data_IF_761857048055
#
_entry.id   IF_761857048055
#
_cell.length_a   1.000
_cell.length_b   1.000
_cell.length_c   1.000
_cell.angle_alpha   90.00
_cell.angle_beta   90.00
_cell.angle_gamma   90.00
#
_symmetry.space_group_name_H-M   'P 1'
#
loop_
_entity.id
_entity.type
_entity.pdbx_description
1 polymer ?
#
# COMPACT_ATOMS: atom_id res chain seq x y z
N UNK A 1 -3.86 -13.27 -8.14
CA UNK A 1 -2.51 -14.24 -8.29
C UNK A 1 -1.44 -13.17 -7.78
N UNK A 2 -0.13 -13.34 -7.84
CA UNK A 2 0.23 -12.61 -7.32
C UNK A 2 2.25 -12.66 -8.53
N UNK A 3 2.77 -12.20 -8.73
CA UNK A 3 3.66 -12.20 -9.53
C UNK A 3 4.68 -11.11 -9.73
N UNK A 4 6.25 -11.41 -9.39
CA UNK A 4 7.26 -10.73 -9.60
C UNK A 4 7.19 -10.49 -10.80
N UNK A 5 6.92 -8.90 -11.68
CA UNK A 5 6.96 -8.94 -12.23
C UNK A 5 8.63 -8.52 -13.17
N UNK A 6 9.51 -7.80 -11.99
CA UNK A 6 10.83 -6.98 -12.62
C UNK A 6 11.41 -6.88 -10.95
N UNK A 7 12.87 -6.91 -10.90
CA UNK A 7 13.89 -6.12 -10.16
C UNK A 7 13.96 -4.68 -11.18
N UNK A 8 14.26 -3.47 -9.95
CA UNK A 8 14.84 -2.61 -10.86
C UNK A 8 16.15 -2.17 -9.66
N UNK A 9 17.21 -1.34 -9.93
CA UNK A 9 18.37 -1.17 -9.43
C UNK A 9 18.50 -2.00 -8.82
N UNK A 10 20.14 -1.55 -8.05
CA UNK A 10 20.94 -2.16 -7.28
C UNK A 10 21.22 -2.12 -5.78
N UNK A 11 21.56 -2.98 -5.26
CA UNK A 11 22.42 -2.55 -3.54
C UNK A 11 20.91 -1.54 -2.96
N UNK A 12 21.27 -0.93 -2.38
CA UNK A 12 20.19 0.01 -1.35
C UNK A 12 19.15 0.64 -2.35
N UNK A 13 19.09 0.99 -3.36
CA UNK A 13 18.28 0.96 -4.49
C UNK A 13 17.47 -0.14 -5.17
N UNK A 14 17.61 -1.30 -4.39
CA UNK A 14 16.67 -1.93 -5.13
C UNK A 14 15.15 -1.93 -4.90
N UNK A 15 14.48 -2.45 -6.04
CA UNK A 15 12.79 -2.58 -5.78
C UNK A 15 12.33 -3.56 -6.25
N UNK A 16 11.54 -5.01 -5.84
CA UNK A 16 11.26 -5.34 -6.63
C UNK A 16 9.34 -4.89 -6.69
N UNK A 17 9.08 -5.27 -7.61
CA UNK A 17 7.78 -4.57 -8.69
C UNK A 17 7.03 -6.06 -8.75
N UNK A 18 5.74 -6.15 -7.84
CA UNK A 18 4.63 -6.93 -7.92
C UNK A 18 3.07 -6.87 -8.43
N UNK A 19 3.30 -7.50 -9.08
CA UNK A 19 1.66 -7.46 -10.32
C UNK A 19 1.03 -8.55 -8.99
N UNK A 20 -0.19 -8.01 -8.93
CA UNK A 20 -1.49 -8.25 -8.27
C UNK A 20 -2.84 -8.18 -9.01
N UNK A 21 -3.41 -9.41 -9.40
CA UNK A 21 -4.58 -9.19 -9.88
C UNK A 21 -5.32 -9.96 -9.34
N UNK A 22 -6.86 -9.22 -9.12
CA UNK A 22 -8.15 -9.31 -8.95
C UNK A 22 -8.62 -11.02 -8.92
N UNK A 23 -8.96 -11.36 -7.75
CA UNK A 23 -9.38 -13.05 -8.12
C UNK A 23 -11.03 -13.17 -8.61
N UNK A 24 -11.46 -13.79 -9.17
CA UNK A 24 -12.95 -13.98 -9.79
C UNK A 24 -13.54 -13.70 -8.86
N UNK A 25 -14.66 -13.03 -8.72
CA UNK A 25 -15.83 -13.03 -8.09
C UNK A 25 -15.61 -11.42 -6.47
N UNK A 26 -14.19 -10.76 -6.77
CA UNK A 26 -14.03 -9.68 -5.86
C UNK A 26 -14.77 -8.72 -6.78
N UNK A 27 -15.04 -7.67 -4.72
CA UNK A 27 -15.84 -6.46 -5.55
C UNK A 27 -14.88 -5.25 -5.83
N UNK A 28 -13.59 -5.89 -5.84
CA UNK A 28 -12.70 -4.71 -6.54
C UNK A 28 -12.97 -3.97 -8.50
N UNK A 29 -12.85 -2.50 -8.16
CA UNK A 29 -12.83 -2.61 -9.85
C UNK A 29 -11.36 -2.41 -10.22
N UNK A 30 -10.14 -2.81 -9.60
CA UNK A 30 -8.86 -2.56 -10.29
C UNK A 30 -8.77 -3.95 -10.90
N UNK A 31 -8.32 -4.14 -12.42
CA UNK A 31 -7.92 -5.49 -13.54
C UNK A 31 -6.66 -5.87 -12.47
N UNK A 32 -5.96 -4.85 -11.85
CA UNK A 32 -4.31 -4.81 -11.70
C UNK A 32 -3.68 -3.80 -11.15
N UNK A 33 -2.80 -3.95 -9.96
CA UNK A 33 -2.41 -3.43 -8.76
C UNK A 33 -0.72 -3.93 -9.30
N UNK A 34 0.28 -2.84 -8.97
CA UNK A 34 1.08 -2.96 -9.46
C UNK A 34 2.11 -2.18 -7.79
N UNK A 35 3.08 -2.98 -7.10
CA UNK A 35 3.36 -2.67 -5.91
C UNK A 35 5.39 -2.67 -5.79
N UNK A 36 5.31 -1.16 -5.49
CA UNK A 36 6.81 -1.25 -5.61
C UNK A 36 7.23 -1.25 -4.06
N UNK A 37 8.38 -2.60 -3.95
CA UNK A 37 8.83 -2.86 -2.64
C UNK A 37 10.13 -2.57 -2.99
N UNK A 38 11.00 -1.68 -1.73
CA UNK A 38 11.99 -1.71 -1.85
C UNK A 38 12.39 -2.92 -1.15
N UNK A 39 13.53 -3.77 -1.50
CA UNK A 39 13.95 -4.92 -1.11
C UNK A 39 15.09 -4.88 0.33
N UNK A 40 16.31 -3.96 0.59
CA UNK A 40 16.86 -3.46 1.55
C UNK A 40 15.86 -3.22 2.64
N UNK A 41 14.69 -3.09 2.62
CA UNK A 41 14.00 -2.34 3.64
C UNK A 41 12.49 -3.20 4.11
N UNK A 42 12.11 -4.06 3.02
CA UNK A 42 10.74 -4.20 2.71
C UNK A 42 9.95 -3.86 3.07
N UNK A 43 9.66 -2.32 2.31
CA UNK A 43 9.02 -0.99 2.32
C UNK A 43 8.16 -0.82 1.32
N UNK A 44 6.83 -0.66 0.96
CA UNK A 44 6.32 0.13 -0.15
C UNK A 44 6.80 0.97 -0.29
N UNK A 45 7.35 1.38 -1.34
CA UNK A 45 7.26 2.74 -1.80
C UNK A 45 6.42 3.88 -2.74
N UNK A 46 5.61 3.07 -3.71
CA UNK A 46 4.43 3.18 -4.39
C UNK A 46 3.75 1.83 -4.79
N UNK A 47 2.66 2.19 -5.20
CA UNK A 47 1.36 1.50 -5.66
C UNK A 47 0.60 2.29 -7.03
N UNK A 48 0.59 1.34 -7.78
CA UNK A 48 -0.28 2.24 -8.93
C UNK A 48 -1.03 0.99 -9.58
N UNK A 49 -2.60 1.82 -9.39
CA UNK A 49 -3.70 0.47 -9.61
C UNK A 49 -4.53 1.34 -11.19
N UNK A 50 -5.03 -0.05 -12.01
CA UNK A 50 -5.41 -0.20 -13.14
C UNK A 50 -6.52 -0.63 -12.92
N UNK A 51 -7.85 0.06 -13.86
CA UNK A 51 -9.20 -0.11 -14.29
C UNK A 51 -8.85 -1.54 -15.11
N UNK A 52 -10.27 -1.80 -15.43
CA UNK A 52 -10.66 -2.76 -16.42
C UNK A 52 -10.19 -2.34 -17.94
N UNK A 53 -9.85 -1.21 -18.16
CA UNK A 53 -9.50 -0.78 -19.29
C UNK A 53 -7.99 -0.65 -19.42
N UNK A 54 -7.08 -1.21 -18.69
CA UNK A 54 -5.73 -1.47 -18.44
C UNK A 54 -5.26 0.22 -18.12
N UNK A 55 -5.71 0.98 -17.60
CA UNK A 55 -5.03 2.47 -17.16
C UNK A 55 -5.10 2.93 -16.11
N UNK A 56 -3.80 3.63 -15.99
CA UNK A 56 -3.38 4.13 -14.50
C UNK A 56 -4.16 5.21 -13.67
N UNK A 57 -5.12 4.81 -12.91
CA UNK A 57 -6.32 5.45 -12.50
C UNK A 57 -6.31 5.99 -11.37
N UNK A 58 -5.17 5.71 -10.66
CA UNK A 58 -4.87 5.86 -9.15
C UNK A 58 -3.41 5.69 -8.82
N UNK A 59 -2.79 6.61 -8.39
CA UNK A 59 -0.85 5.92 -7.36
C UNK A 59 -1.42 6.47 -6.31
N UNK A 60 -0.17 6.02 -4.86
CA UNK A 60 -0.05 6.09 -4.21
C UNK A 60 1.49 5.63 -3.42
N UNK A 61 1.79 6.96 -2.62
CA UNK A 61 3.24 6.83 -2.55
C UNK A 61 3.61 6.72 -1.08
N UNK A 62 4.42 6.39 -0.55
CA UNK A 62 4.56 6.33 0.94
C UNK A 62 6.00 6.74 1.58
N UNK A 63 5.83 7.00 2.34
CA UNK A 63 6.85 8.35 2.61
C UNK A 63 6.99 8.39 4.17
N UNK A 64 7.96 8.82 4.55
CA UNK A 64 8.51 9.64 6.27
C UNK A 64 8.19 7.92 7.07
N UNK A 65 8.71 6.88 6.42
CA UNK A 65 9.14 5.83 7.17
C UNK A 65 9.63 6.09 8.64
N UNK A 66 9.06 5.88 9.51
CA UNK A 66 9.70 5.26 11.02
C UNK A 66 9.43 4.38 11.52
N UNK A 67 10.84 3.95 12.20
CA UNK A 67 10.51 2.62 13.28
C UNK A 67 9.37 2.06 14.11
N UNK A 68 8.53 1.74 14.39
CA UNK A 68 7.17 1.22 15.58
C UNK A 68 7.73 -0.03 16.20
N UNK A 69 7.83 0.73 17.27
CA UNK A 69 8.74 -0.67 18.28
C UNK A 69 10.02 -1.02 17.80
N UNK A 70 10.15 -2.39 17.94
CA UNK A 70 12.21 -2.60 17.60
C UNK A 70 12.34 -2.82 16.12
N UNK A 71 11.11 -3.03 15.68
CA UNK A 71 10.94 -3.85 14.18
C UNK A 71 9.82 -3.40 12.86
N UNK A 72 9.31 -3.01 13.09
CA UNK A 72 8.08 -2.74 12.04
C UNK A 72 8.17 -0.81 11.30
N UNK A 73 8.12 -0.91 10.12
CA UNK A 73 8.14 0.09 9.12
C UNK A 73 6.90 0.33 9.58
N UNK A 74 6.71 1.80 9.17
CA UNK A 74 5.40 1.93 8.96
C UNK A 74 5.37 3.87 7.98
N UNK A 75 4.54 3.83 7.08
CA UNK A 75 4.80 5.22 6.31
C UNK A 75 4.13 6.15 7.53
N UNK A 76 4.87 7.33 7.42
CA UNK A 76 4.27 8.18 8.19
C UNK A 76 3.21 8.91 7.44
N UNK A 77 3.48 9.20 6.05
CA UNK A 77 2.89 10.03 4.93
C UNK A 77 2.52 9.30 4.33
N UNK A 78 1.40 8.48 3.54
CA UNK A 78 0.60 8.59 2.39
C UNK A 78 -0.23 9.15 1.28
N UNK A 79 0.45 9.62 0.10
CA UNK A 79 -0.38 10.21 -0.74
C UNK A 79 -1.12 9.34 -1.69
N UNK A 80 -1.95 9.41 -1.95
CA UNK A 80 -3.26 8.87 -3.11
C UNK A 80 -3.48 10.04 -4.14
N UNK A 81 -3.24 9.49 -5.06
CA UNK A 81 -3.80 10.94 -6.06
C UNK A 81 -4.41 9.76 -7.35
N UNK A 82 -5.61 10.33 -6.95
CA UNK A 82 -6.71 10.08 -8.39
C UNK A 82 -6.12 11.07 -9.52
N UNK A 83 -5.73 9.91 -10.49
CA UNK A 83 -5.47 10.28 -11.81
C UNK A 83 -7.02 10.89 -12.52
N UNK A 84 -8.00 10.24 -12.95
CA UNK A 84 -9.01 10.15 -13.55
C UNK A 84 -9.76 11.85 -13.21
N UNK A 85 -10.14 11.40 -11.67
CA UNK A 85 -10.60 12.88 -10.86
C UNK A 85 -9.60 14.08 -10.97
N UNK A 86 -8.21 14.25 -11.41
CA UNK A 86 -7.25 15.24 -10.86
C UNK A 86 -7.56 15.25 -8.97
N UNK A 87 -7.66 14.48 -8.02
CA UNK A 87 -7.86 14.76 -6.88
C UNK A 87 -7.07 14.22 -6.29
N UNK A 88 -6.61 14.05 -4.97
CA UNK A 88 -5.55 13.73 -4.22
C UNK A 88 -6.14 13.60 -2.62
N UNK A 89 -5.30 12.55 -1.62
CA UNK A 89 -5.92 12.35 -0.60
C UNK A 89 -4.17 12.40 0.42
N UNK A 90 -4.09 13.16 1.50
CA UNK A 90 -3.34 12.55 2.01
C UNK A 90 -3.64 12.44 3.49
N UNK A 91 -3.32 10.91 3.51
CA UNK A 91 -3.30 10.16 5.16
C UNK A 91 -1.55 10.44 5.81
N UNK A 92 -2.02 11.01 7.12
CA UNK A 92 -0.99 11.45 7.92
C UNK A 92 -1.17 10.43 9.32
N UNK A 93 -0.12 9.73 9.18
CA UNK A 93 -0.08 9.13 10.57
C UNK A 93 1.07 9.15 11.64
N UNK A 94 -0.08 10.01 12.80
CA UNK A 94 0.84 9.91 14.14
C UNK A 94 0.42 9.14 15.11
N UNK A 95 1.26 9.30 16.01
CA UNK A 95 1.15 8.60 17.19
C UNK A 95 0.76 7.11 16.99
N UNK A 96 1.28 6.14 16.26
CA UNK A 96 1.13 4.51 16.11
C UNK A 96 2.33 3.89 17.00
N UNK A 97 1.10 3.29 17.75
CA UNK A 97 1.85 2.46 18.52
C UNK A 97 0.99 0.32 18.25
N UNK A 98 2.05 -0.14 19.12
CA UNK A 98 2.23 -1.50 18.91
C UNK A 98 0.95 -1.76 20.56
N UNK A 99 0.15 -2.06 20.62
CA UNK A 99 -0.79 -2.59 21.63
C UNK A 99 -1.75 -3.57 21.34
N UNK A 100 -1.56 -4.63 22.10
CA UNK A 100 -2.42 -5.81 22.21
C UNK A 100 -4.06 -4.84 22.36
N UNK A 101 -4.89 -5.66 21.28
CA UNK A 101 -6.64 -5.10 21.65
C UNK A 101 -7.20 -6.76 22.17
N UNK A 102 -8.33 -6.78 22.56
CA UNK A 102 -9.05 -8.09 22.69
C UNK A 102 -10.12 -7.83 21.97
N UNK A 103 -10.86 -9.03 21.55
CA UNK A 103 -11.49 -9.09 20.51
C UNK A 103 -12.88 -8.32 20.63
N UNK A 104 -12.97 -7.91 21.71
CA UNK A 104 -14.40 -7.29 21.99
C UNK A 104 -14.44 -6.21 21.04
N UNK A 105 -13.08 -5.42 21.41
CA UNK A 105 -12.86 -3.75 20.56
C UNK A 105 -13.35 -3.99 19.05
N UNK A 106 -13.54 -5.27 18.61
CA UNK A 106 -13.39 -5.34 17.19
C UNK A 106 -15.03 -5.89 16.81
N UNK A 107 -16.06 -5.84 17.94
CA UNK A 107 -17.57 -5.73 18.30
C UNK A 107 -18.14 -4.89 17.16
N UNK A 108 -19.20 -5.25 16.61
CA UNK A 108 -20.55 -4.11 16.26
C UNK A 108 -21.08 -3.14 17.26
N UNK A 109 -21.07 -3.42 19.01
CA UNK A 109 -21.65 -2.82 19.70
C UNK A 109 -19.99 -1.80 20.14
N UNK A 110 -19.06 -1.70 19.98
CA UNK A 110 -18.26 -1.39 20.26
C UNK A 110 -17.66 0.05 19.06
N UNK A 111 -19.09 0.56 18.21
CA UNK A 111 -19.18 1.67 17.28
C UNK A 111 -20.30 2.20 17.55
N UNK A 112 -21.17 1.86 18.40
CA UNK A 112 -21.90 2.32 18.97
C UNK A 112 -21.62 2.93 20.34
#
# INVERSE_FOLDING_TARGET
>A
KNVILKVLGKGKNQTVVIQSQAKPGSETSYSKILTYVSLPYHRIEKVEYFDGKKQLVKNMTFSKYKKVGKKYWRAGLVKVTNLAAKRSTTLELKNVNLKALNDNQFSTSALE
#
